data_IF_653528315957
#
_entry.id   IF_653528315957
#
_cell.length_a   1.000
_cell.length_b   1.000
_cell.length_c   1.000
_cell.angle_alpha   90.00
_cell.angle_beta   90.00
_cell.angle_gamma   90.00
#
_symmetry.space_group_name_H-M   'P 1'
#
loop_
_entity.id
_entity.type
_entity.pdbx_description
1 polymer ?
#
# COMPACT_ATOMS: atom_id res chain seq x y z
N UNK A 1 1.90 20.88 2.17
CA UNK A 1 2.32 21.89 3.15
C UNK A 1 3.15 21.98 4.18
N UNK A 2 4.10 22.69 4.52
CA UNK A 2 4.37 23.39 6.08
C UNK A 2 5.11 24.61 6.08
N UNK A 3 3.91 24.85 7.12
CA UNK A 3 3.77 26.62 7.76
C UNK A 3 3.50 27.13 8.77
N UNK A 4 3.44 27.65 9.93
CA UNK A 4 2.27 28.54 10.59
C UNK A 4 1.00 29.18 10.46
N UNK A 5 -0.14 28.90 10.61
CA UNK A 5 -1.49 29.09 10.12
C UNK A 5 -1.68 28.26 8.93
N UNK A 6 -1.52 27.18 8.98
CA UNK A 6 -2.28 26.21 7.80
C UNK A 6 -3.37 25.21 8.80
N UNK A 7 -3.81 24.61 8.13
CA UNK A 7 -5.42 23.86 8.42
C UNK A 7 -5.49 22.97 7.26
N UNK A 8 -6.13 21.48 7.77
CA UNK A 8 -6.69 20.42 6.43
C UNK A 8 -8.06 21.01 6.36
N UNK A 9 -8.62 21.64 6.61
CA UNK A 9 -10.39 22.00 6.55
C UNK A 9 -10.01 22.68 5.27
N UNK A 10 -9.82 22.04 4.18
CA UNK A 10 -9.93 22.85 3.11
C UNK A 10 -10.62 21.18 1.65
N UNK A 11 -11.37 21.94 0.86
CA UNK A 11 -11.86 21.47 -0.33
C UNK A 11 -10.90 20.54 -1.11
N UNK A 12 -11.44 19.88 -2.04
CA UNK A 12 -10.47 19.21 -3.02
C UNK A 12 -10.23 19.95 -4.40
N UNK A 13 -9.18 20.01 -5.42
CA UNK A 13 -9.21 20.86 -6.30
C UNK A 13 -9.57 19.36 -7.05
N UNK A 14 -9.34 18.51 -6.92
CA UNK A 14 -9.92 16.62 -7.63
C UNK A 14 -11.59 17.48 -8.09
N UNK A 15 -11.57 16.89 -9.67
CA UNK A 15 -12.94 17.18 -10.20
C UNK A 15 -13.37 15.87 -10.29
N UNK A 16 -12.67 14.55 -10.07
CA UNK A 16 -13.51 13.71 -10.23
C UNK A 16 -13.72 12.79 -11.67
N UNK A 17 -13.76 13.92 -12.50
CA UNK A 17 -14.48 13.46 -13.38
C UNK A 17 -13.41 13.82 -14.77
N UNK A 18 -13.30 13.02 -15.53
CA UNK A 18 -11.89 13.45 -16.79
C UNK A 18 -12.26 14.21 -17.40
N UNK A 19 -11.06 15.17 -18.04
CA UNK A 19 -11.77 16.32 -18.95
C UNK A 19 -12.41 17.52 -18.20
N UNK A 20 -12.87 17.52 -16.99
CA UNK A 20 -13.01 18.89 -16.06
C UNK A 20 -11.94 19.33 -15.66
N UNK A 21 -12.13 20.65 -15.40
CA UNK A 21 -11.06 21.84 -14.90
C UNK A 21 -11.20 21.25 -13.10
N UNK A 22 -10.05 21.40 -13.24
CA UNK A 22 -9.68 21.87 -11.57
C UNK A 22 -10.71 22.51 -10.62
N UNK A 23 -10.92 21.97 -9.80
CA UNK A 23 -11.84 23.05 -9.13
C UNK A 23 -11.27 23.88 -7.55
N UNK A 24 -11.79 24.81 -7.52
CA UNK A 24 -11.11 25.85 -6.50
C UNK A 24 -11.56 25.56 -5.40
N UNK A 25 -10.29 25.38 -4.81
CA UNK A 25 -10.07 24.76 -3.35
C UNK A 25 -11.24 26.21 -2.48
N UNK A 26 -11.75 25.61 -1.46
CA UNK A 26 -12.58 26.29 -0.56
C UNK A 26 -12.21 26.26 0.89
N UNK A 27 -12.28 26.87 2.21
CA UNK A 27 -12.01 26.51 2.92
C UNK A 27 -13.37 25.99 3.83
N UNK A 28 -13.62 25.05 4.29
CA UNK A 28 -14.75 24.47 5.01
C UNK A 28 -15.32 24.16 6.24
N UNK A 29 -14.40 25.70 6.76
CA UNK A 29 -14.53 26.57 8.08
C UNK A 29 -14.48 27.72 8.08
N UNK A 30 -14.73 28.61 8.33
CA UNK A 30 -14.72 29.91 8.96
C UNK A 30 -13.23 30.59 10.04
N UNK A 31 -12.64 29.72 9.96
CA UNK A 31 -11.25 29.50 10.47
C UNK A 31 -10.22 30.41 9.35
N UNK A 32 -9.32 31.47 10.17
CA UNK A 32 -8.27 32.02 9.17
C UNK A 32 -7.10 31.10 8.32
N UNK A 33 -7.11 30.05 8.80
CA UNK A 33 -5.92 29.24 8.49
C UNK A 33 -6.73 28.83 7.55
N UNK A 34 -7.42 27.66 7.56
CA UNK A 34 -8.62 27.42 6.22
C UNK A 34 -8.58 28.31 5.11
N UNK A 35 -8.68 29.24 5.13
CA UNK A 35 -8.67 30.51 4.39
C UNK A 35 -7.72 30.79 3.77
N UNK A 36 -6.59 30.61 4.78
CA UNK A 36 -5.00 30.53 3.93
C UNK A 36 -4.91 29.40 3.42
N UNK A 37 -5.08 28.48 3.66
CA UNK A 37 -4.84 27.34 3.14
C UNK A 37 -5.25 27.08 1.70
N UNK A 38 -6.30 27.31 1.67
CA UNK A 38 -7.31 27.58 0.56
C UNK A 38 -6.57 28.33 -0.67
N UNK A 39 -6.42 29.35 -0.44
CA UNK A 39 -5.70 30.45 -0.79
C UNK A 39 -4.65 30.08 -2.05
N UNK A 40 -3.26 29.39 -0.88
CA UNK A 40 -1.74 29.08 -0.98
C UNK A 40 -2.55 27.41 -2.20
N UNK A 41 -3.29 26.73 -1.76
CA UNK A 41 -3.58 25.92 -2.99
C UNK A 41 -3.94 26.32 -4.34
N UNK A 42 -4.65 27.20 -4.04
CA UNK A 42 -5.29 27.71 -5.38
C UNK A 42 -4.34 28.27 -6.07
N UNK A 43 -3.28 28.86 -5.43
CA UNK A 43 -1.89 30.28 -6.34
C UNK A 43 -1.14 28.77 -6.53
N UNK A 44 -1.04 27.63 -5.78
CA UNK A 44 -0.62 26.59 -6.27
C UNK A 44 -0.80 25.85 -7.64
N UNK A 45 -1.97 25.27 -7.34
CA UNK A 45 -3.02 25.01 -8.73
C UNK A 45 -2.31 25.77 -10.36
N UNK A 46 -2.65 27.17 -10.28
CA UNK A 46 -2.08 27.93 -11.03
C UNK A 46 -0.80 27.78 -11.49
N UNK A 47 -0.02 28.16 -10.79
CA UNK A 47 1.73 28.70 -10.55
C UNK A 47 2.08 27.50 -11.52
N UNK A 48 1.46 25.82 -10.42
CA UNK A 48 2.08 25.01 -11.38
C UNK A 48 1.79 24.58 -13.04
N UNK A 49 0.81 24.73 -13.31
CA UNK A 49 0.38 24.47 -14.58
C UNK A 49 1.26 25.68 -15.40
N UNK A 50 1.07 27.11 -15.30
CA UNK A 50 2.02 28.24 -16.11
C UNK A 50 3.45 27.68 -15.76
N UNK A 51 4.49 26.94 -14.92
CA UNK A 51 5.60 26.50 -14.74
C UNK A 51 5.75 25.36 -15.72
N UNK A 52 4.79 24.67 -15.80
CA UNK A 52 5.30 22.78 -16.56
C UNK A 52 4.51 22.87 -18.03
N UNK A 53 3.23 23.87 -18.35
CA UNK A 53 2.62 23.68 -19.70
C UNK A 53 3.45 23.74 -20.81
N UNK A 54 4.58 24.66 -20.99
CA UNK A 54 5.52 24.23 -21.55
C UNK A 54 6.76 23.99 -21.24
N UNK A 55 6.82 23.10 -20.49
CA UNK A 55 8.20 22.34 -20.14
C UNK A 55 8.55 21.55 -21.24
N UNK A 56 9.93 21.42 -21.51
CA UNK A 56 10.52 20.46 -22.61
C UNK A 56 9.99 18.92 -22.39
N UNK A 57 9.78 18.78 -21.34
CA UNK A 57 8.98 16.94 -21.76
C UNK A 57 8.11 17.53 -21.59
N UNK A 58 7.04 17.87 -21.36
CA UNK A 58 5.55 18.37 -21.59
C UNK A 58 5.70 18.41 -22.86
N UNK A 59 6.18 19.25 -23.81
CA UNK A 59 6.39 19.06 -25.48
C UNK A 59 6.36 18.10 -26.23
N UNK A 60 7.80 17.37 -25.60
CA UNK A 60 8.30 16.36 -26.05
C UNK A 60 7.13 15.19 -26.15
N UNK A 61 6.42 15.09 -24.74
CA UNK A 61 5.06 13.85 -24.45
C UNK A 61 4.06 14.59 -25.25
N UNK A 62 3.29 15.28 -25.80
CA UNK A 62 2.94 16.01 -26.95
C UNK A 62 3.04 15.47 -28.17
N UNK A 63 3.92 15.69 -28.75
CA UNK A 63 4.95 15.17 -29.95
C UNK A 63 5.25 13.70 -30.48
N UNK A 64 4.75 13.03 -28.91
CA UNK A 64 4.66 11.36 -28.79
C UNK A 64 3.72 10.65 -28.84
N UNK A 65 2.49 11.89 -28.75
CA UNK A 65 1.03 11.38 -28.83
C UNK A 65 0.90 11.20 -27.18
N UNK A 66 1.43 11.66 -26.19
CA UNK A 66 1.42 11.33 -25.16
C UNK A 66 0.71 11.95 -24.56
N UNK A 67 -0.23 12.47 -23.27
CA UNK A 67 -0.93 13.52 -22.18
C UNK A 67 0.30 13.74 -22.04
N UNK A 68 0.18 15.39 -21.53
CA UNK A 68 1.22 16.21 -20.79
C UNK A 68 0.60 16.08 -19.42
N UNK A 69 1.83 16.01 -18.50
CA UNK A 69 1.99 16.12 -17.03
C UNK A 69 1.73 17.49 -16.66
N UNK A 70 0.76 18.15 -16.82
CA UNK A 70 1.22 19.96 -16.90
C UNK A 70 0.58 20.51 -15.58
N UNK A 71 -0.29 19.45 -14.64
CA UNK A 71 -0.95 20.32 -13.39
C UNK A 71 -0.64 19.02 -12.45
N UNK A 72 -0.58 20.08 -11.01
CA UNK A 72 -0.58 19.31 -9.78
C UNK A 72 -2.43 19.01 -9.04
N UNK A 73 -2.61 18.47 -8.89
CA UNK A 73 -4.19 19.00 -8.22
C UNK A 73 -4.09 18.69 -6.55
N UNK A 74 -4.09 19.18 -5.46
CA UNK A 74 -4.17 18.86 -4.43
C UNK A 74 -5.65 18.09 -4.01
N UNK A 75 -5.28 17.04 -3.40
CA UNK A 75 -6.67 16.22 -2.53
C UNK A 75 -6.49 15.81 -1.36
N UNK A 76 -7.23 15.10 -0.82
CA UNK A 76 -7.15 14.69 0.62
C UNK A 76 -6.65 15.55 1.94
N UNK A 77 -6.75 16.72 1.61
CA UNK A 77 -5.92 17.56 2.74
C UNK A 77 -6.70 16.75 4.61
N UNK A 78 -5.32 16.89 5.47
CA UNK A 78 -5.52 16.66 6.57
C UNK A 78 -4.67 17.13 7.01
N UNK A 79 -4.37 16.63 8.38
CA UNK A 79 -3.43 16.86 9.37
C UNK A 79 -2.29 15.57 9.43
N UNK A 80 -0.97 15.99 9.72
CA UNK A 80 -0.64 14.27 9.98
C UNK A 80 -0.68 14.22 11.34
N UNK A 81 -1.41 12.94 11.57
CA UNK A 81 -1.47 12.35 13.05
C UNK A 81 -0.62 12.30 13.63
N UNK A 82 0.01 12.10 15.14
CA UNK A 82 0.71 11.16 15.96
C UNK A 82 0.57 10.52 16.41
N UNK A 83 1.21 9.22 15.17
CA UNK A 83 1.15 7.48 16.09
C UNK A 83 1.54 7.19 16.51
N UNK A 84 1.43 6.15 17.52
CA UNK A 84 3.02 5.43 18.17
C UNK A 84 3.04 4.16 16.97
N UNK A 85 4.76 4.63 16.92
CA UNK A 85 5.22 3.23 15.92
C UNK A 85 5.22 2.17 15.86
N UNK A 86 4.49 1.34 14.75
CA UNK A 86 4.33 -0.27 14.79
C UNK A 86 5.53 -0.86 15.95
N UNK A 87 6.73 -0.64 15.82
CA UNK A 87 7.93 -1.00 16.56
C UNK A 87 8.21 -0.69 18.27
N UNK A 88 7.34 0.50 18.48
CA UNK A 88 6.68 0.76 20.08
C UNK A 88 5.95 0.05 20.60
N UNK A 89 4.98 -0.28 19.40
CA UNK A 89 3.70 -0.73 20.19
C UNK A 89 3.86 -2.49 20.11
N UNK A 90 4.19 -2.73 19.32
CA UNK A 90 3.98 -4.40 19.08
C UNK A 90 5.86 -4.96 19.83
N UNK A 91 6.62 -4.31 19.96
CA UNK A 91 8.35 -4.36 20.26
C UNK A 91 8.43 -4.97 19.55
N UNK A 92 8.37 -4.79 17.93
CA UNK A 92 9.36 -5.39 17.01
C UNK A 92 10.41 -4.48 16.34
N UNK A 93 11.38 -5.40 15.36
CA UNK A 93 12.12 -4.51 14.89
C UNK A 93 11.56 -4.96 12.93
N UNK A 94 10.57 -3.40 12.69
CA UNK A 94 10.10 -3.42 11.36
C UNK A 94 10.56 -3.22 10.18
N UNK A 95 10.87 -4.09 9.41
CA UNK A 95 10.73 -3.38 7.92
C UNK A 95 9.88 -3.31 6.90
N UNK A 96 9.63 -2.69 5.80
CA UNK A 96 8.85 -2.38 4.55
C UNK A 96 9.30 -2.99 3.40
N UNK A 97 9.17 -3.86 2.69
CA UNK A 97 9.83 -3.98 1.45
C UNK A 97 8.12 -3.74 0.39
N UNK A 98 8.21 -2.93 -0.05
CA UNK A 98 7.19 -2.75 -1.36
C UNK A 98 7.55 -1.99 -2.52
N UNK A 99 6.83 -2.02 -3.41
CA UNK A 99 7.32 -1.17 -4.85
C UNK A 99 6.54 -0.09 -4.94
N UNK A 100 5.56 0.63 -4.31
CA UNK A 100 4.76 1.92 -4.37
C UNK A 100 5.07 2.75 -3.86
N UNK A 101 5.04 3.69 -3.78
CA UNK A 101 5.65 5.07 -3.27
C UNK A 101 4.09 5.25 -1.33
N UNK A 102 3.17 4.72 -2.27
CA UNK A 102 1.66 4.68 -1.32
C UNK A 102 1.92 4.19 0.14
N UNK A 103 2.63 2.82 -0.12
CA UNK A 103 2.93 1.47 1.04
C UNK A 103 4.29 1.66 1.42
N UNK A 104 5.14 2.21 0.93
CA UNK A 104 6.38 2.76 1.63
C UNK A 104 5.86 4.22 2.63
N UNK A 105 5.15 5.10 1.65
CA UNK A 105 4.85 6.11 2.77
C UNK A 105 4.28 5.62 4.07
N UNK A 106 3.24 4.31 3.61
CA UNK A 106 2.22 4.17 5.01
C UNK A 106 3.57 3.47 6.15
N UNK A 107 4.21 2.49 5.39
CA UNK A 107 5.42 1.84 6.63
C UNK A 107 6.33 3.17 7.05
N UNK A 108 6.95 3.84 6.34
CA UNK A 108 7.67 4.84 6.80
C UNK A 108 6.69 5.79 7.98
N UNK A 109 5.63 5.90 7.76
CA UNK A 109 4.75 6.49 8.85
C UNK A 109 4.25 6.20 10.26
N UNK A 110 4.61 4.48 10.45
CA UNK A 110 4.01 3.48 10.91
C UNK A 110 5.85 3.32 11.78
N UNK A 111 7.05 4.09 11.20
CA UNK A 111 8.37 3.74 12.06
C UNK A 111 9.11 2.91 11.27
N UNK A 112 8.78 1.85 10.36
CA UNK A 112 9.20 0.91 9.50
C UNK A 112 10.38 1.81 9.01
N UNK A 113 11.25 0.59 8.94
CA UNK A 113 12.85 0.98 7.98
C UNK A 113 11.87 0.81 6.35
N UNK A 114 12.54 1.43 5.28
CA UNK A 114 12.33 1.29 4.17
C UNK A 114 13.41 0.39 3.16
N UNK A 115 12.81 -0.48 2.99
CA UNK A 115 14.16 -1.54 1.85
C UNK A 115 13.91 -1.38 0.63
N UNK A 116 14.27 -0.53 0.08
CA UNK A 116 14.52 -0.13 -1.73
C UNK A 116 14.93 -0.98 -2.30
N UNK A 117 13.98 -1.12 -3.49
CA UNK A 117 14.31 -2.17 -4.74
C UNK A 117 14.88 -1.59 -5.94
N UNK A 118 15.18 -2.43 -6.88
CA UNK A 118 15.63 -1.56 -8.12
C UNK A 118 14.99 -2.49 -9.00
N UNK A 119 14.25 -2.11 -9.60
CA UNK A 119 13.32 -2.49 -11.19
C UNK A 119 12.05 -3.44 -10.97
N UNK A 120 11.72 -2.51 -9.94
CA UNK A 120 10.07 -3.39 -9.13
C UNK A 120 9.54 -1.60 -9.91
N UNK A 121 8.33 -2.18 -10.60
CA UNK A 121 7.35 -1.03 -11.57
C UNK A 121 5.92 -1.07 -10.40
N UNK A 122 5.09 -2.10 -9.74
CA UNK A 122 4.16 -2.40 -9.20
C UNK A 122 2.96 -2.70 -9.81
N UNK A 123 3.51 -2.97 -11.56
CA UNK A 123 2.85 -3.54 -12.44
C UNK A 123 2.70 -5.31 -12.43
N UNK A 124 2.40 -5.59 -13.09
CA UNK A 124 2.54 -7.28 -13.68
C UNK A 124 3.55 -7.56 -14.36
N UNK A 125 4.56 -6.44 -14.70
CA UNK A 125 5.95 -6.22 -15.01
C UNK A 125 6.75 -6.42 -14.31
N UNK A 126 6.57 -6.52 -12.91
CA UNK A 126 7.51 -6.19 -12.18
C UNK A 126 8.65 -7.55 -11.86
N UNK A 127 9.76 -6.95 -11.20
CA UNK A 127 10.92 -8.16 -11.11
C UNK A 127 10.68 -8.71 -9.95
N UNK A 128 9.63 -9.76 -10.01
CA UNK A 128 9.45 -10.52 -8.71
C UNK A 128 10.80 -11.51 -8.20
N UNK A 129 12.26 -11.64 -9.16
CA UNK A 129 12.98 -12.06 -8.91
C UNK A 129 13.99 -11.47 -7.74
N UNK A 130 13.80 -10.48 -8.04
CA UNK A 130 14.33 -9.11 -7.11
C UNK A 130 13.57 -9.13 -5.70
N UNK A 131 12.08 -9.05 -5.99
CA UNK A 131 11.08 -8.82 -4.57
C UNK A 131 12.10 -10.30 -3.90
N UNK A 132 11.76 -11.30 -4.21
CA UNK A 132 11.95 -12.41 -4.04
C UNK A 132 13.47 -12.48 -2.68
N UNK A 133 14.52 -12.16 -3.87
CA UNK A 133 15.68 -12.08 -3.17
C UNK A 133 16.13 -10.72 -2.33
N UNK A 134 15.46 -9.65 -2.28
CA UNK A 134 15.62 -8.68 -1.34
C UNK A 134 14.75 -9.89 -0.07
N UNK A 135 13.84 -10.02 0.26
CA UNK A 135 13.10 -10.35 1.39
C UNK A 135 14.08 -11.57 1.63
N UNK A 136 14.33 -12.63 0.56
CA UNK A 136 15.62 -13.66 1.24
C UNK A 136 16.26 -13.07 2.34
N UNK A 137 17.30 -11.86 1.22
CA UNK A 137 18.87 -11.42 1.65
C UNK A 137 18.17 -10.78 3.18
N UNK A 138 17.26 -9.64 3.29
CA UNK A 138 16.75 -9.31 4.89
C UNK A 138 15.89 -10.20 5.86
N UNK A 139 15.36 -11.22 5.65
CA UNK A 139 15.03 -12.28 6.37
C UNK A 139 16.75 -12.57 7.17
N UNK A 140 17.34 -13.24 6.34
CA UNK A 140 18.86 -13.69 6.43
C UNK A 140 20.02 -13.27 7.03
N UNK A 141 19.56 -11.79 6.60
CA UNK A 141 21.31 -10.64 7.05
C UNK A 141 20.87 -9.72 7.87
N UNK A 142 19.71 -9.30 7.99
CA UNK A 142 19.47 -8.16 8.93
C UNK A 142 18.52 -8.33 10.02
N UNK A 143 18.51 -6.94 11.13
CA UNK A 143 18.64 -7.41 12.51
C UNK A 143 17.03 -7.15 12.16
N UNK A 144 15.75 -6.89 11.65
CA UNK A 144 14.81 -6.81 11.50
C UNK A 144 14.13 -8.42 11.34
N UNK A 145 12.70 -8.45 12.61
CA UNK A 145 12.13 -9.25 12.82
C UNK A 145 10.73 -9.15 12.22
N UNK A 146 10.26 -7.94 11.97
CA UNK A 146 9.00 -8.15 11.37
C UNK A 146 9.24 -7.82 9.87
N UNK A 147 8.86 -8.02 8.69
CA UNK A 147 8.57 -7.17 7.64
C UNK A 147 6.92 -7.15 6.49
N UNK A 148 7.05 -5.97 6.37
CA UNK A 148 5.68 -5.68 5.70
C UNK A 148 5.86 -5.97 4.15
N UNK A 149 5.09 -6.87 3.17
CA UNK A 149 5.75 -7.12 2.11
C UNK A 149 4.50 -6.56 0.99
N UNK A 150 4.85 -5.83 0.25
CA UNK A 150 3.47 -5.42 -0.67
C UNK A 150 4.27 -5.90 -1.96
N UNK A 151 2.76 -6.80 -2.66
CA UNK A 151 3.55 -7.13 -4.35
C UNK A 151 1.90 -6.72 -4.91
N UNK A 152 2.13 -5.75 -6.22
CA UNK A 152 1.32 -4.89 -5.96
C UNK A 152 0.37 -5.30 -7.18
N UNK A 153 1.58 -5.93 -8.09
CA UNK A 153 0.51 -6.26 -9.65
C UNK A 153 -0.83 -6.99 -10.53
N UNK A 154 -1.32 -7.89 -8.96
CA UNK A 154 -2.88 -8.49 -9.28
C UNK A 154 -3.43 -7.22 -9.04
N UNK A 155 -3.35 -6.13 -8.51
CA UNK A 155 -4.36 -5.14 -7.80
C UNK A 155 -4.40 -4.25 -9.27
N UNK A 156 -3.54 -4.06 -10.08
CA UNK A 156 -3.08 -3.47 -11.40
C UNK A 156 -4.14 -4.64 -12.33
N UNK A 157 -3.68 -5.56 -12.50
CA UNK A 157 -4.70 -6.42 -13.38
C UNK A 157 -6.33 -6.39 -13.02
N UNK A 158 -6.69 -6.15 -11.89
CA UNK A 158 -8.21 -6.24 -11.19
C UNK A 158 -8.48 -4.78 -12.18
N UNK A 159 -8.25 -4.05 -11.51
CA UNK A 159 -8.41 -2.82 -12.19
C UNK A 159 -8.03 -2.32 -13.48
N UNK A 160 -7.72 -3.05 -14.60
CA UNK A 160 -7.47 -3.13 -16.09
C UNK A 160 -8.91 -4.11 -16.32
N UNK A 161 -9.40 -4.83 -15.10
CA UNK A 161 -10.21 -6.00 -15.57
C UNK A 161 -9.36 -7.23 -16.55
N UNK A 162 -8.20 -7.44 -16.83
CA UNK A 162 -7.93 -8.56 -17.04
C UNK A 162 -7.52 -9.61 -16.46
N UNK A 163 -8.97 -10.66 -16.59
CA UNK A 163 -8.79 -11.84 -15.81
C UNK A 163 -7.57 -12.89 -15.94
N UNK A 164 -6.78 -13.30 -17.21
CA UNK A 164 -5.75 -13.67 -17.41
C UNK A 164 -4.57 -13.70 -17.03
N UNK A 165 -4.14 -11.87 -17.30
CA UNK A 165 -2.89 -11.26 -16.60
C UNK A 165 -3.24 -11.43 -15.21
N UNK A 166 -4.24 -11.40 -14.20
CA UNK A 166 -3.99 -11.50 -12.83
C UNK A 166 -3.99 -12.59 -12.73
N UNK A 167 -4.28 -13.61 -13.36
CA UNK A 167 -4.23 -15.30 -12.86
C UNK A 167 -2.56 -15.52 -12.90
N UNK A 168 -2.48 -15.19 -14.17
CA UNK A 168 -0.95 -15.22 -14.49
C UNK A 168 -0.02 -14.40 -13.44
N UNK A 169 -0.01 -13.55 -13.08
CA UNK A 169 0.32 -12.77 -12.13
C UNK A 169 0.30 -13.67 -10.88
N UNK A 170 -0.61 -14.19 -10.28
CA UNK A 170 -0.61 -14.29 -9.19
C UNK A 170 0.04 -16.35 -8.82
N UNK A 171 -0.04 -17.00 -10.01
CA UNK A 171 0.66 -17.84 -10.28
C UNK A 171 1.94 -17.79 -10.29
N UNK A 172 2.75 -16.50 -10.87
CA UNK A 172 3.93 -16.55 -10.94
C UNK A 172 4.54 -15.64 -9.72
N UNK A 173 3.34 -15.41 -8.63
CA UNK A 173 4.35 -15.01 -7.48
C UNK A 173 4.25 -15.99 -6.77
N UNK A 174 3.35 -16.93 -6.78
CA UNK A 174 3.42 -18.82 -6.34
C UNK A 174 4.70 -19.43 -6.77
N UNK A 175 5.01 -19.00 -7.95
CA UNK A 175 6.49 -19.66 -8.45
C UNK A 175 6.94 -19.13 -8.32
N UNK A 176 7.58 -17.78 -8.33
CA UNK A 176 8.80 -17.24 -8.26
C UNK A 176 9.25 -16.66 -6.82
N UNK A 177 7.92 -16.09 -6.16
CA UNK A 177 8.02 -15.82 -4.61
C UNK A 177 8.09 -16.52 -3.63
N UNK A 178 6.51 -17.45 -3.16
CA UNK A 178 5.83 -17.94 -2.41
C UNK A 178 6.81 -19.54 -2.32
N UNK A 179 7.19 -20.27 -2.89
CA UNK A 179 8.00 -21.48 -3.56
C UNK A 179 9.37 -20.97 -2.62
N UNK A 180 9.82 -20.33 -2.80
CA UNK A 180 11.10 -19.67 -1.73
C UNK A 180 11.19 -19.31 -0.58
N UNK A 181 10.14 -18.49 -0.60
CA UNK A 181 9.63 -18.08 0.97
C UNK A 181 9.29 -19.30 2.14
N UNK A 182 8.69 -20.26 1.51
CA UNK A 182 8.17 -21.73 2.26
C UNK A 182 9.60 -22.33 2.51
N UNK A 183 10.61 -21.93 1.94
CA UNK A 183 11.99 -23.14 2.70
C UNK A 183 12.62 -22.19 3.81
N UNK A 184 11.90 -20.91 4.06
CA UNK A 184 12.68 -20.43 5.04
C UNK A 184 12.06 -21.19 6.48
N UNK A 185 13.57 -21.23 7.50
CA UNK A 185 12.81 -22.27 8.78
C UNK A 185 12.64 -20.97 9.86
N UNK A 186 12.09 -21.53 10.87
CA UNK A 186 11.62 -20.74 12.13
C UNK A 186 11.10 -19.03 11.78
N UNK A 187 10.07 -18.78 10.55
CA UNK A 187 9.73 -17.97 10.20
C UNK A 187 8.01 -18.21 10.42
N UNK A 188 6.99 -17.02 10.60
CA UNK A 188 5.92 -16.72 10.29
C UNK A 188 5.62 -16.21 9.15
N UNK A 189 4.40 -16.64 8.12
CA UNK A 189 4.44 -16.36 6.63
C UNK A 189 2.82 -16.21 6.82
N UNK A 190 2.38 -14.78 7.02
CA UNK A 190 0.91 -14.15 6.71
C UNK A 190 0.81 -14.03 5.50
N UNK A 191 0.09 -14.74 4.73
CA UNK A 191 -0.32 -14.14 3.03
C UNK A 191 -2.00 -13.91 3.50
N UNK A 192 -1.70 -12.38 2.33
CA UNK A 192 -3.33 -12.31 2.99
C UNK A 192 -2.99 -10.95 1.64
N UNK A 193 -4.63 -10.12 1.37
CA UNK A 193 -4.72 -8.61 0.27
C UNK A 193 -5.13 -7.79 1.81
N UNK A 194 -4.73 -6.71 1.26
CA UNK A 194 -5.43 -5.33 1.94
C UNK A 194 -6.48 -5.09 1.59
N UNK A 195 -6.92 -5.66 0.22
CA UNK A 195 -8.76 -5.54 -0.44
C UNK A 195 -8.70 -5.95 -1.61
N UNK A 196 -9.90 -6.61 -1.80
CA UNK A 196 -10.13 -7.23 -2.79
C UNK A 196 -10.64 -5.90 -4.52
N UNK A 197 -9.98 -6.72 -5.33
CA UNK A 197 -10.24 -5.77 -6.64
C UNK A 197 -10.83 -6.40 -7.44
N UNK A 198 -12.14 -6.94 -7.51
CA UNK A 198 -12.60 -7.89 -8.44
C UNK A 198 -12.61 -7.46 -10.00
N UNK A 199 -12.36 -8.46 -10.90
CA UNK A 199 -12.32 -7.87 -12.29
C UNK A 199 -13.83 -7.37 -13.08
N UNK A 200 -14.87 -7.89 -12.40
CA UNK A 200 -15.97 -7.21 -12.98
C UNK A 200 -15.86 -5.99 -12.48
N UNK A 201 -15.59 -5.63 -11.59
CA UNK A 201 -15.70 -4.16 -10.46
C UNK A 201 -15.02 -3.49 -11.07
N UNK A 202 -13.44 -3.95 -11.36
CA UNK A 202 -12.76 -3.02 -11.52
C UNK A 202 -12.05 -1.88 -10.82
N UNK A 203 -12.43 -2.59 -9.11
CA UNK A 203 -12.25 -1.09 -8.54
C UNK A 203 -12.49 -1.80 -7.28
N UNK A 204 -12.23 -1.40 -6.42
CA UNK A 204 -12.24 -2.11 -4.80
C UNK A 204 -13.36 -1.96 -4.43
N UNK A 205 -13.58 -3.49 -3.52
CA UNK A 205 -14.78 -3.78 -3.21
C UNK A 205 -14.89 -4.29 -1.76
N UNK A 206 -15.75 -4.09 -0.99
CA UNK A 206 -16.26 -4.12 0.63
C UNK A 206 -15.67 -6.04 0.91
N UNK A 207 -15.61 -7.00 -0.23
CA UNK A 207 -15.23 -8.31 -0.36
C UNK A 207 -13.95 -8.65 0.98
N UNK A 208 -14.76 -9.59 1.75
CA UNK A 208 -13.57 -9.97 2.61
C UNK A 208 -11.97 -10.85 1.63
N UNK A 209 -10.81 -10.18 2.20
CA UNK A 209 -9.33 -10.99 1.56
C UNK A 209 -9.14 -12.89 2.29
N UNK A 210 -8.48 -13.00 1.69
CA UNK A 210 -8.25 -14.76 2.26
C UNK A 210 -6.82 -14.37 2.97
N UNK A 211 -6.72 -14.79 4.26
CA UNK A 211 -5.96 -14.99 4.85
C UNK A 211 -5.59 -16.28 4.78
N UNK A 212 -4.03 -16.75 4.90
CA UNK A 212 -2.98 -17.76 5.65
C UNK A 212 -1.95 -17.67 6.33
N UNK A 213 -1.76 -18.73 7.07
CA UNK A 213 -0.56 -18.42 8.38
C UNK A 213 -0.22 -19.88 8.24
N UNK A 214 1.15 -19.59 8.09
CA UNK A 214 2.08 -20.72 7.91
C UNK A 214 3.24 -20.57 8.66
N UNK A 215 3.98 -21.39 9.55
CA UNK A 215 5.22 -21.26 9.88
C UNK A 215 5.13 -22.49 11.41
N UNK A 216 6.29 -22.04 12.87
CA UNK A 216 6.24 -22.79 13.69
C UNK A 216 5.16 -23.20 14.70
N UNK A 217 4.59 -24.39 14.91
CA UNK A 217 3.27 -24.66 15.58
C UNK A 217 2.51 -24.25 15.31
N UNK A 218 1.87 -23.84 13.91
CA UNK A 218 0.77 -23.21 13.48
C UNK A 218 -0.13 -24.32 13.80
N UNK A 219 -1.53 -23.86 14.37
CA UNK A 219 -2.28 -25.24 13.93
C UNK A 219 -3.10 -25.54 12.60
N UNK A 220 -2.83 -26.61 12.02
CA UNK A 220 -3.33 -27.06 10.52
C UNK A 220 -4.94 -27.23 10.52
N UNK A 221 -5.93 -26.67 9.96
CA UNK A 221 -7.11 -27.07 10.01
C UNK A 221 -6.86 -28.09 8.14
N UNK A 222 -8.43 -27.87 8.11
CA UNK A 222 -8.77 -29.17 6.65
C UNK A 222 -8.58 -28.32 5.44
N UNK A 223 -8.54 -26.88 5.50
CA UNK A 223 -8.34 -26.51 3.63
C UNK A 223 -7.06 -26.95 3.26
N UNK A 224 -7.14 -27.11 2.31
CA UNK A 224 -5.86 -27.29 1.56
C UNK A 224 -5.88 -26.28 0.33
N UNK A 225 -6.73 -25.29 -0.29
CA UNK A 225 -6.73 -24.74 -1.58
C UNK A 225 -6.77 -23.22 -0.70
N UNK A 226 -5.99 -22.03 -1.16
CA UNK A 226 -5.80 -20.99 -1.10
C UNK A 226 -7.28 -19.90 -1.95
N UNK A 227 -8.37 -19.81 -1.66
CA UNK A 227 -9.12 -19.06 -2.46
C UNK A 227 -10.39 -18.77 -1.52
N UNK A 228 -11.42 -17.61 -1.92
CA UNK A 228 -12.01 -16.93 -0.94
C UNK A 228 -13.44 -18.22 -0.26
N UNK A 229 -13.65 -19.09 -1.32
CA UNK A 229 -14.16 -19.82 -0.91
C UNK A 229 -14.01 -21.23 0.19
N UNK A 230 -12.86 -21.52 -0.19
CA UNK A 230 -12.01 -22.57 0.56
C UNK A 230 -11.64 -22.43 2.31
N UNK A 231 -10.95 -20.71 1.97
CA UNK A 231 -10.67 -20.35 3.74
C UNK A 231 -11.66 -19.28 4.35
N UNK A 232 -12.83 -19.56 3.81
CA UNK A 232 -13.90 -19.42 4.41
C UNK A 232 -14.65 -20.60 5.62
N UNK A 233 -13.87 -21.53 5.11
CA UNK A 233 -13.97 -22.60 6.18
C UNK A 233 -13.05 -22.75 6.96
N UNK A 234 -11.60 -22.58 6.82
CA UNK A 234 -10.95 -22.30 8.12
C UNK A 234 -10.92 -21.76 9.33
N UNK A 235 -10.04 -22.47 9.90
CA UNK A 235 -9.43 -22.21 11.51
C UNK A 235 -10.04 -20.81 12.25
N UNK A 236 -9.03 -20.15 11.34
CA UNK A 236 -9.66 -18.88 12.11
C UNK A 236 -10.65 -17.96 12.33
N UNK A 237 -11.50 -18.37 10.76
CA UNK A 237 -13.08 -17.75 10.47
C UNK A 237 -12.79 -16.77 10.29
N UNK A 238 -13.73 -15.57 10.59
CA UNK A 238 -13.47 -14.13 9.94
C UNK A 238 -12.64 -13.35 11.26
N UNK A 239 -11.69 -12.24 10.90
CA UNK A 239 -10.87 -11.69 11.78
C UNK A 239 -11.21 -10.49 10.91
N UNK A 240 -10.85 -9.37 11.85
CA UNK A 240 -10.26 -7.57 10.88
C UNK A 240 -9.02 -7.67 11.33
N UNK A 241 -8.21 -6.73 9.90
CA UNK A 241 -7.45 -6.62 9.70
C UNK A 241 -6.42 -6.01 10.70
N UNK A 242 -6.72 -5.30 11.52
CA UNK A 242 -6.25 -5.20 13.31
C UNK A 242 -6.22 -6.05 14.18
N UNK A 243 -6.73 -7.49 14.01
CA UNK A 243 -6.17 -8.45 14.95
C UNK A 243 -5.04 -9.33 14.40
N UNK A 244 -4.76 -9.26 13.22
CA UNK A 244 -3.49 -9.51 12.41
C UNK A 244 -2.06 -9.24 13.40
N UNK A 245 -1.84 -8.43 13.55
CA UNK A 245 -0.50 -8.26 14.33
C UNK A 245 -0.86 -8.70 15.89
N UNK A 246 -1.46 -9.22 16.13
CA UNK A 246 -1.95 -9.48 17.30
C UNK A 246 -1.59 -10.53 17.48
N UNK A 247 -2.08 -11.49 17.08
CA UNK A 247 -2.39 -12.91 16.89
C UNK A 247 -0.80 -13.49 16.19
N UNK A 248 -0.37 -12.50 15.16
CA UNK A 248 1.11 -12.66 15.04
C UNK A 248 2.03 -12.44 16.22
N UNK A 249 2.43 -11.12 16.78
CA UNK A 249 2.61 -11.37 18.13
C UNK A 249 2.88 -12.38 18.58
N UNK A 250 1.53 -12.64 18.98
CA UNK A 250 1.31 -14.05 20.21
C UNK A 250 2.38 -15.49 19.55
N UNK A 251 2.21 -15.21 18.36
CA UNK A 251 2.68 -16.66 17.89
C UNK A 251 4.53 -16.52 17.75
N UNK A 252 4.79 -14.96 17.77
CA UNK A 252 6.49 -14.48 17.46
C UNK A 252 6.88 -14.75 19.59
N UNK A 253 5.57 -15.14 19.88
CA UNK A 253 6.46 -14.68 21.82
C UNK A 253 6.27 -13.39 22.22
N UNK A 254 6.08 -12.37 21.85
CA UNK A 254 6.06 -10.84 22.13
C UNK A 254 4.63 -10.35 22.27
N UNK A 255 3.93 -11.03 22.44
CA UNK A 255 2.35 -10.32 23.56
C UNK A 255 2.72 -10.53 24.47
N UNK A 256 2.45 -9.52 24.90
CA UNK A 256 2.01 -9.10 26.43
C UNK A 256 0.50 -9.98 27.18
N UNK A 257 1.03 -10.78 28.12
CA UNK A 257 -0.50 -11.85 28.67
C UNK A 257 -0.96 -11.02 29.57
N UNK A 258 -2.37 -10.65 29.22
CA UNK A 258 -2.91 -9.78 30.30
C UNK A 258 -3.19 -11.08 31.36
N UNK A 259 -3.37 -10.36 32.31
CA UNK A 259 -3.94 -11.58 33.74
C UNK A 259 -3.00 -12.38 34.36
N UNK A 260 -1.52 -12.29 34.40
CA UNK A 260 -0.73 -13.37 34.54
C UNK A 260 0.17 -12.48 35.66
#
# INVERSE_FOLDING_TARGET
LRGEGLSGKVSDADPKVEGNKPKEVKALDDTPEAAKTADILNKLVVKTYEMVKDHPVNLKRIEDGLPPANIVIPRGAGEVPVVESLNDKYEVNSACIAETGLIMGIGRFAGMDIIEMEGVTGGTDTNLENIRDTIIDQVNNSEHDFFLINIDGADEAGHDGNAEEKLKFIEKVDEVVMSELLKLEDCYIFLTADHSTPISVKNHSGDPVPILINGPEVRVDDVCEYNEFAVAKGGMCRIRGADVMNIMTDLMGYAHKFGA
#
